data_IF_848111843613
#
_entry.id   IF_848111843613
#
_cell.length_a   1.000
_cell.length_b   1.000
_cell.length_c   1.000
_cell.angle_alpha   90.00
_cell.angle_beta   90.00
_cell.angle_gamma   90.00
#
_symmetry.space_group_name_H-M   'P 1'
#
loop_
_entity.id
_entity.type
_entity.pdbx_description
1 polymer ?
#
# COMPACT_ATOMS: atom_id res chain seq x y z
N UNK A 1 25.29 20.95 -41.08
CA UNK A 1 25.60 21.88 -41.27
C UNK A 1 26.78 22.20 -41.83
N UNK A 2 28.07 21.77 -41.71
CA UNK A 2 28.79 22.46 -42.58
C UNK A 2 28.51 23.05 -44.02
N UNK A 3 28.35 21.73 -44.82
CA UNK A 3 27.81 22.23 -46.31
C UNK A 3 26.65 22.71 -46.29
N UNK A 4 25.80 22.95 -45.32
CA UNK A 4 25.11 23.94 -45.93
C UNK A 4 25.12 25.23 -45.22
N UNK A 5 26.13 25.47 -44.52
CA UNK A 5 26.72 26.57 -44.31
C UNK A 5 27.43 27.33 -44.78
N UNK A 6 28.46 26.69 -45.47
CA UNK A 6 28.72 26.97 -47.04
C UNK A 6 27.76 27.29 -48.20
N UNK A 7 26.68 26.81 -48.48
CA UNK A 7 25.91 26.56 -49.22
C UNK A 7 25.34 28.01 -49.06
N UNK A 8 24.46 28.21 -48.01
CA UNK A 8 24.13 29.55 -47.07
C UNK A 8 24.72 30.95 -47.26
N UNK A 9 26.25 30.93 -47.35
CA UNK A 9 27.40 31.51 -47.36
C UNK A 9 27.77 32.13 -48.81
N UNK A 10 27.65 30.78 -50.04
CA UNK A 10 28.33 31.32 -51.23
C UNK A 10 26.90 31.41 -52.63
N UNK A 11 25.64 30.99 -51.87
CA UNK A 11 24.55 31.56 -52.25
C UNK A 11 24.20 32.91 -51.95
N UNK A 12 23.96 33.18 -51.00
CA UNK A 12 24.05 34.40 -49.99
C UNK A 12 22.12 34.20 -49.74
N UNK A 13 21.84 33.40 -49.22
CA UNK A 13 20.52 32.75 -48.98
C UNK A 13 20.00 33.97 -47.95
N UNK A 14 20.26 34.45 -47.38
CA UNK A 14 19.61 35.68 -46.28
C UNK A 14 19.28 37.03 -46.93
N UNK A 15 20.29 37.56 -48.14
CA UNK A 15 20.06 38.75 -48.45
C UNK A 15 19.18 38.61 -49.73
N UNK A 16 19.48 37.48 -50.38
CA UNK A 16 18.54 37.16 -51.48
C UNK A 16 17.30 36.78 -51.71
N UNK A 17 16.90 35.71 -50.27
CA UNK A 17 15.38 34.94 -50.18
C UNK A 17 14.77 35.04 -48.58
N UNK A 18 15.81 35.82 -47.72
CA UNK A 18 15.06 36.11 -46.66
C UNK A 18 15.30 35.10 -45.64
N UNK A 19 16.21 34.06 -46.06
CA UNK A 19 15.91 33.15 -44.73
C UNK A 19 16.40 33.59 -43.81
N UNK A 20 16.18 33.31 -42.38
CA UNK A 20 16.99 33.56 -41.13
C UNK A 20 17.64 32.59 -41.21
N UNK A 21 18.79 33.10 -40.85
CA UNK A 21 20.35 32.22 -40.13
C UNK A 21 20.60 32.73 -38.91
N UNK A 22 21.52 32.28 -38.19
CA UNK A 22 21.84 32.01 -37.02
C UNK A 22 22.24 33.06 -36.76
N UNK A 23 23.28 33.98 -37.39
CA UNK A 23 23.66 35.59 -36.90
C UNK A 23 24.35 35.54 -35.79
N UNK A 24 24.76 36.79 -35.34
CA UNK A 24 26.47 36.85 -34.29
C UNK A 24 26.62 35.64 -32.79
N UNK A 25 27.26 35.13 -33.18
CA UNK A 25 26.86 34.21 -31.85
C UNK A 25 28.24 34.82 -30.96
N UNK A 26 28.12 35.11 -29.89
CA UNK A 26 28.71 36.17 -29.22
C UNK A 26 30.31 34.46 -29.02
N UNK A 27 31.80 35.36 -29.12
CA UNK A 27 32.63 34.67 -29.08
C UNK A 27 33.29 34.73 -27.76
N UNK A 28 33.31 33.73 -27.23
CA UNK A 28 34.95 33.64 -25.98
C UNK A 28 33.47 33.44 -24.74
N UNK A 29 34.02 33.42 -23.51
CA UNK A 29 34.12 32.95 -21.99
C UNK A 29 33.08 34.06 -21.37
N UNK A 30 31.95 33.53 -20.87
CA UNK A 30 31.31 34.81 -20.14
C UNK A 30 32.02 34.25 -18.59
N UNK A 31 32.11 35.66 -17.50
CA UNK A 31 32.99 35.99 -16.58
C UNK A 31 31.52 35.50 -15.64
N UNK A 32 32.21 34.20 -14.41
CA UNK A 32 31.17 34.14 -13.99
C UNK A 32 29.98 35.03 -13.22
N UNK A 33 28.99 34.82 -12.78
CA UNK A 33 27.57 35.29 -11.98
C UNK A 33 27.20 34.71 -10.84
N UNK A 34 26.99 35.42 -9.75
CA UNK A 34 26.40 34.83 -8.77
C UNK A 34 24.78 34.78 -8.72
N UNK A 35 24.26 33.89 -8.87
CA UNK A 35 22.80 33.53 -8.72
C UNK A 35 21.92 34.81 -8.04
N UNK A 36 20.99 35.37 -8.68
CA UNK A 36 20.10 36.87 -7.41
C UNK A 36 19.58 35.41 -6.63
N UNK A 37 19.31 35.73 -5.27
CA UNK A 37 18.94 34.83 -4.38
C UNK A 37 17.32 35.60 -4.36
N UNK A 38 17.10 36.56 -4.94
CA UNK A 38 15.54 37.34 -4.92
C UNK A 38 14.20 36.50 -5.65
N UNK A 39 14.83 35.52 -6.89
CA UNK A 39 14.51 34.29 -7.96
C UNK A 39 14.19 33.33 -7.05
N UNK A 40 14.71 32.67 -6.07
CA UNK A 40 14.73 31.36 -5.90
C UNK A 40 13.63 30.88 -5.06
N UNK A 41 12.62 31.99 -4.48
CA UNK A 41 11.37 31.81 -4.34
C UNK A 41 10.08 31.52 -5.31
N UNK A 42 10.50 32.46 -6.51
CA UNK A 42 9.90 32.70 -7.64
C UNK A 42 9.85 30.84 -8.91
N UNK A 43 11.32 30.71 -8.54
CA UNK A 43 11.50 29.17 -9.39
C UNK A 43 12.03 28.23 -8.87
N UNK A 44 11.30 28.01 -7.70
CA UNK A 44 11.53 26.53 -7.25
C UNK A 44 10.74 25.48 -7.27
N UNK A 45 9.28 25.71 -7.78
CA UNK A 45 8.43 24.91 -8.21
C UNK A 45 9.02 24.33 -9.60
N UNK A 46 9.19 25.18 -10.49
CA UNK A 46 10.22 24.85 -11.65
C UNK A 46 11.52 24.53 -11.84
N UNK A 47 12.31 24.52 -10.67
CA UNK A 47 13.18 23.77 -10.19
C UNK A 47 13.15 22.26 -10.15
N UNK A 48 11.98 22.04 -8.70
CA UNK A 48 11.78 20.87 -8.38
C UNK A 48 11.41 20.28 -9.69
N UNK A 49 10.97 20.82 -10.46
CA UNK A 49 10.06 19.64 -11.72
C UNK A 49 11.30 19.35 -12.43
N UNK A 50 12.46 20.07 -12.81
CA UNK A 50 13.16 20.08 -13.66
C UNK A 50 14.08 19.34 -13.21
N UNK A 51 14.48 19.22 -11.88
CA UNK A 51 15.28 18.23 -10.97
C UNK A 51 14.84 16.75 -10.87
N UNK A 52 13.61 16.19 -10.76
CA UNK A 52 12.67 15.17 -10.68
C UNK A 52 13.20 14.69 -12.19
N UNK A 53 12.67 15.55 -13.21
CA UNK A 53 12.60 15.25 -14.30
C UNK A 53 14.37 14.22 -14.94
N UNK A 54 15.19 15.45 -14.94
CA UNK A 54 16.55 15.67 -15.19
C UNK A 54 17.21 14.63 -14.34
N UNK A 55 16.70 13.80 -13.26
CA UNK A 55 17.47 12.71 -12.61
C UNK A 55 16.59 11.49 -13.22
N UNK A 56 15.38 11.50 -13.04
CA UNK A 56 14.93 9.75 -13.24
C UNK A 56 15.35 9.84 -15.13
N UNK A 57 15.64 10.65 -15.80
CA UNK A 57 16.42 10.50 -17.35
C UNK A 57 17.61 9.99 -17.13
N UNK A 58 18.82 10.63 -16.32
CA UNK A 58 19.83 10.26 -15.80
C UNK A 58 19.79 8.74 -15.36
N UNK A 59 18.93 8.73 -14.38
CA UNK A 59 19.43 6.89 -13.66
C UNK A 59 18.70 6.15 -14.54
N UNK A 60 17.73 6.09 -15.23
CA UNK A 60 17.09 5.44 -16.43
C UNK A 60 17.91 5.57 -17.79
N UNK A 61 18.86 6.14 -18.04
CA UNK A 61 19.66 5.66 -18.97
C UNK A 61 20.69 5.05 -18.42
N UNK A 62 21.76 5.07 -17.41
CA UNK A 62 22.62 4.57 -16.48
C UNK A 62 22.37 3.15 -16.35
N UNK A 63 20.94 2.88 -15.35
CA UNK A 63 20.50 1.66 -15.54
C UNK A 63 20.51 0.80 -16.78
N UNK A 64 20.45 1.25 -17.76
CA UNK A 64 20.26 0.68 -19.73
C UNK A 64 21.26 0.23 -19.70
N UNK A 65 22.73 0.96 -19.46
CA UNK A 65 23.57 0.60 -19.53
C UNK A 65 24.68 0.00 -18.64
N UNK A 66 24.21 -0.12 -17.65
CA UNK A 66 24.15 -1.00 -16.52
C UNK A 66 24.21 -2.55 -16.37
N UNK A 67 23.19 -2.83 -16.83
CA UNK A 67 22.65 -3.95 -17.60
C UNK A 67 23.05 -4.19 -18.75
N UNK A 68 23.40 -3.52 -19.56
CA UNK A 68 24.12 -4.09 -21.15
C UNK A 68 25.55 -4.36 -20.98
N UNK A 69 26.41 -3.45 -19.63
CA UNK A 69 27.55 -4.08 -19.69
C UNK A 69 28.25 -4.74 -18.15
N UNK A 70 27.30 -5.14 -17.59
CA UNK A 70 27.09 -5.84 -16.64
C UNK A 70 27.96 -5.18 -15.40
N UNK A 71 27.61 -3.82 -14.70
CA UNK A 71 28.35 -2.97 -13.99
C UNK A 71 27.16 -2.66 -13.25
N UNK A 72 27.71 -2.31 -11.95
CA UNK A 72 26.34 -1.39 -11.05
C UNK A 72 26.19 -0.14 -10.95
N UNK A 73 24.99 0.98 -10.77
CA UNK A 73 25.25 2.23 -10.59
C UNK A 73 24.31 2.55 -9.33
N UNK A 74 24.93 3.13 -8.56
CA UNK A 74 24.80 4.08 -7.08
C UNK A 74 23.83 5.09 -7.57
N UNK A 75 22.87 5.14 -7.22
CA UNK A 75 21.10 5.96 -7.39
C UNK A 75 21.86 7.20 -6.91
N UNK A 76 22.18 7.04 -5.41
CA UNK A 76 22.42 8.46 -4.65
C UNK A 76 24.27 9.26 -5.24
N UNK A 77 24.94 8.51 -5.80
CA UNK A 77 26.20 9.04 -6.22
C UNK A 77 25.66 10.18 -8.01
N UNK A 78 24.83 9.41 -8.80
CA UNK A 78 24.14 9.62 -9.78
C UNK A 78 23.74 11.54 -9.30
N UNK A 79 22.54 10.91 -8.80
CA UNK A 79 21.84 12.60 -8.01
C UNK A 79 22.88 13.41 -7.98
N UNK A 80 23.61 13.28 -6.69
CA UNK A 80 24.76 14.22 -6.10
C UNK A 80 25.66 14.75 -7.21
N UNK A 81 26.00 14.15 -8.37
CA UNK A 81 27.02 14.02 -9.24
C UNK A 81 26.11 15.33 -9.91
N UNK A 82 25.16 15.24 -10.41
CA UNK A 82 23.86 16.15 -11.26
C UNK A 82 23.59 17.13 -10.81
N UNK A 83 23.49 17.26 -9.12
CA UNK A 83 23.43 18.05 -8.82
C UNK A 83 24.46 19.07 -8.39
N UNK A 84 25.87 18.12 -8.00
CA UNK A 84 26.72 19.20 -8.31
C UNK A 84 27.08 20.03 -10.00
N UNK A 85 26.66 19.24 -10.81
CA UNK A 85 27.12 19.90 -12.39
C UNK A 85 26.29 21.10 -12.60
N UNK A 86 24.86 20.69 -12.18
CA UNK A 86 23.91 22.20 -11.92
C UNK A 86 24.35 23.04 -11.02
N UNK A 87 24.84 23.07 -10.37
CA UNK A 87 24.99 23.64 -8.97
C UNK A 87 26.16 24.77 -9.62
N UNK A 88 27.69 24.30 -10.00
CA UNK A 88 28.14 25.16 -10.71
C UNK A 88 28.49 25.52 -11.88
N UNK A 89 27.42 25.01 -13.24
CA UNK A 89 26.78 25.41 -14.35
C UNK A 89 25.77 26.56 -13.44
N UNK A 90 25.34 26.74 -12.65
CA UNK A 90 24.35 27.51 -12.45
C UNK A 90 25.14 29.28 -12.45
N UNK A 91 26.55 28.96 -11.68
CA UNK A 91 27.54 30.18 -11.69
C UNK A 91 28.30 30.55 -13.29
N UNK A 92 27.85 29.98 -13.95
CA UNK A 92 28.46 30.62 -15.34
C UNK A 92 27.80 30.38 -16.27
N UNK A 93 26.05 30.97 -15.61
CA UNK A 93 24.89 31.09 -16.83
C UNK A 93 25.03 30.29 -17.73
N UNK A 94 24.89 28.41 -17.32
CA UNK A 94 24.20 27.41 -18.04
C UNK A 94 22.96 27.37 -17.70
N UNK A 95 22.28 27.04 -18.77
CA UNK A 95 21.07 26.18 -17.83
C UNK A 95 20.73 25.01 -17.86
N UNK A 96 20.01 24.04 -17.11
CA UNK A 96 19.98 23.60 -16.09
C UNK A 96 20.11 21.85 -17.36
N UNK A 97 21.40 21.02 -16.56
CA UNK A 97 21.34 20.23 -17.48
C UNK A 97 20.80 18.86 -17.06
N UNK A 98 20.96 18.05 -18.12
CA UNK A 98 20.72 16.41 -17.64
C UNK A 98 21.58 15.39 -18.80
N UNK A 99 21.22 13.92 -19.14
CA UNK A 99 21.69 13.40 -19.42
C UNK A 99 21.30 13.06 -21.12
N UNK A 100 22.31 13.20 -22.20
CA UNK A 100 21.85 13.43 -23.66
C UNK A 100 21.96 11.49 -23.75
N UNK A 101 20.72 11.57 -24.27
CA UNK A 101 20.35 9.92 -25.08
C UNK A 101 21.23 9.08 -25.89
N UNK A 102 20.79 10.59 -27.12
CA UNK A 102 21.12 10.45 -28.41
C UNK A 102 23.16 10.41 -28.34
N UNK A 103 23.62 11.24 -27.83
CA UNK A 103 24.95 11.06 -27.99
C UNK A 103 25.98 9.87 -26.39
N UNK A 104 24.88 9.68 -26.04
CA UNK A 104 25.71 8.52 -25.18
C UNK A 104 25.20 7.16 -25.39
N UNK A 105 24.34 7.35 -26.67
CA UNK A 105 24.01 5.85 -27.55
C UNK A 105 25.21 5.82 -28.59
N UNK A 106 25.05 7.46 -29.13
CA UNK A 106 26.60 7.22 -30.50
C UNK A 106 27.74 6.97 -29.64
N UNK A 107 27.88 7.43 -28.14
CA UNK A 107 29.13 7.09 -27.98
C UNK A 107 29.48 5.66 -27.42
N UNK A 108 28.79 4.87 -26.81
CA UNK A 108 28.46 3.40 -26.78
C UNK A 108 28.54 2.64 -27.92
N UNK A 109 27.90 3.01 -28.99
CA UNK A 109 27.67 2.55 -30.35
C UNK A 109 29.49 2.48 -31.38
N UNK A 110 29.97 3.26 -30.61
CA UNK A 110 31.15 3.66 -30.92
C UNK A 110 32.62 2.84 -30.30
N UNK A 111 31.84 2.25 -29.27
CA UNK A 111 32.94 1.71 -28.32
C UNK A 111 33.78 2.12 -27.23
N UNK A 112 32.60 3.57 -26.82
CA UNK A 112 33.27 4.65 -25.81
C UNK A 112 32.97 4.11 -24.59
N UNK A 113 34.12 3.46 -23.52
CA UNK A 113 33.63 2.60 -22.66
C UNK A 113 34.39 3.68 -21.24
N UNK A 114 34.83 4.77 -21.27
CA UNK A 114 35.65 5.90 -19.97
C UNK A 114 34.55 7.30 -20.29
N UNK A 115 34.61 7.57 -19.58
CA UNK A 115 34.39 9.03 -19.26
C UNK A 115 35.31 10.34 -19.52
N UNK A 116 36.64 9.98 -20.33
CA UNK A 116 37.91 10.34 -21.26
C UNK A 116 37.13 11.09 -22.74
N UNK A 117 36.31 10.20 -22.73
CA UNK A 117 36.00 10.53 -23.98
C UNK A 117 34.67 11.72 -24.01
N UNK A 118 34.03 11.71 -22.77
CA UNK A 118 33.26 13.54 -22.26
C UNK A 118 34.16 14.61 -22.05
N UNK A 119 35.73 14.50 -21.68
CA UNK A 119 36.15 15.13 -21.42
C UNK A 119 36.60 15.89 -22.98
N UNK A 120 37.29 14.41 -23.47
CA UNK A 120 38.03 15.49 -25.34
C UNK A 120 36.28 16.32 -25.66
N UNK A 121 34.97 15.52 -25.49
CA UNK A 121 34.19 16.46 -26.05
C UNK A 121 34.04 17.76 -25.60
N UNK A 122 33.79 18.28 -23.99
CA UNK A 122 33.77 19.29 -23.81
C UNK A 122 35.33 20.21 -24.35
N UNK A 123 36.74 19.86 -24.27
CA UNK A 123 37.45 20.47 -24.69
C UNK A 123 37.29 20.65 -26.69
N UNK A 124 36.73 20.18 -27.59
CA UNK A 124 36.16 20.84 -28.53
C UNK A 124 35.14 21.51 -28.86
N UNK A 125 33.99 21.41 -27.97
CA UNK A 125 32.88 22.31 -27.59
C UNK A 125 33.53 23.66 -27.15
N UNK A 126 34.80 23.63 -26.45
CA UNK A 126 35.74 24.69 -25.86
C UNK A 126 36.43 25.44 -27.22
N UNK A 127 36.63 24.76 -27.65
CA UNK A 127 37.71 25.46 -29.52
C UNK A 127 36.89 25.97 -30.16
N UNK A 128 35.28 25.25 -29.81
CA UNK A 128 34.47 25.57 -31.39
C UNK A 128 34.12 26.77 -30.50
N UNK A 129 33.57 27.56 -29.21
CA UNK A 129 33.46 28.50 -29.18
C UNK A 129 34.15 29.86 -29.05
N UNK A 130 35.56 29.45 -28.97
CA UNK A 130 36.34 30.94 -29.03
C UNK A 130 36.64 30.90 -30.44
N UNK A 131 37.02 29.94 -31.22
CA UNK A 131 37.39 30.07 -32.35
C UNK A 131 36.54 29.90 -33.40
N UNK A 132 35.75 29.09 -33.68
CA UNK A 132 34.69 28.10 -34.71
C UNK A 132 33.87 28.94 -35.12
N UNK A 133 32.88 29.88 -33.88
CA UNK A 133 32.00 30.36 -33.78
C UNK A 133 31.27 30.94 -34.94
N UNK A 134 32.39 32.30 -35.19
CA UNK A 134 32.23 32.92 -36.43
C UNK A 134 31.37 32.29 -37.67
N UNK A 135 32.08 31.44 -38.00
CA UNK A 135 32.34 29.96 -39.08
C UNK A 135 30.73 29.77 -39.56
N UNK A 136 30.07 29.81 -38.44
CA UNK A 136 28.95 29.56 -38.20
C UNK A 136 27.09 30.68 -38.55
N UNK A 137 27.78 32.10 -38.82
CA UNK A 137 26.85 33.43 -39.14
C UNK A 137 25.85 32.75 -40.06
N UNK A 138 26.88 31.90 -41.03
CA UNK A 138 25.23 31.99 -41.94
C UNK A 138 24.54 31.16 -41.99
N UNK A 139 24.73 30.38 -40.77
CA UNK A 139 24.08 28.76 -40.72
C UNK A 139 21.96 29.22 -41.17
N UNK A 140 21.37 28.24 -41.54
CA UNK A 140 20.11 28.51 -41.68
C UNK A 140 19.12 28.01 -40.83
N UNK A 141 18.23 28.29 -39.85
CA UNK A 141 17.80 28.40 -39.01
C UNK A 141 16.77 26.81 -39.48
N UNK A 142 16.56 26.84 -40.12
CA UNK A 142 15.79 25.61 -41.11
C UNK A 142 15.97 24.65 -40.35
N UNK A 143 17.61 24.43 -40.43
CA UNK A 143 18.95 23.15 -40.38
C UNK A 143 18.77 22.56 -38.91
N UNK A 144 18.63 23.90 -38.30
CA UNK A 144 18.39 23.16 -37.01
C UNK A 144 17.34 22.12 -36.60
N UNK A 145 16.16 23.31 -36.86
CA UNK A 145 14.68 22.71 -36.96
C UNK A 145 14.44 21.45 -37.57
N UNK A 146 15.16 20.87 -38.75
CA UNK A 146 14.97 19.38 -39.23
C UNK A 146 16.24 19.06 -38.35
N UNK A 147 17.47 19.48 -37.86
CA UNK A 147 17.96 18.20 -36.94
C UNK A 147 17.04 17.83 -35.89
N UNK A 148 16.19 19.00 -34.87
CA UNK A 148 15.68 18.16 -33.72
C UNK A 148 14.56 17.43 -34.44
N UNK A 149 13.69 17.67 -35.20
CA UNK A 149 12.68 16.86 -36.13
C UNK A 149 13.24 15.32 -36.10
N UNK A 150 14.41 15.19 -36.98
CA UNK A 150 14.86 14.00 -36.71
C UNK A 150 15.45 12.92 -35.29
N UNK A 151 16.04 13.78 -34.71
CA UNK A 151 16.53 13.39 -33.27
C UNK A 151 15.24 13.25 -32.36
N UNK A 152 13.82 13.50 -32.36
CA UNK A 152 12.95 13.12 -32.15
C UNK A 152 11.99 12.36 -32.44
N UNK A 153 12.12 11.79 -33.53
CA UNK A 153 11.48 10.38 -34.48
C UNK A 153 11.57 9.45 -33.59
N UNK A 154 12.65 8.95 -33.18
CA UNK A 154 12.93 7.80 -31.97
C UNK A 154 11.65 8.24 -30.89
N UNK A 155 11.99 9.24 -30.64
CA UNK A 155 10.29 9.70 -29.21
C UNK A 155 9.00 9.54 -29.93
N UNK A 156 9.05 9.81 -31.08
CA UNK A 156 7.46 9.57 -32.19
C UNK A 156 7.07 8.29 -32.13
N UNK A 157 8.04 7.07 -32.39
CA UNK A 157 7.89 5.86 -32.52
C UNK A 157 7.20 5.10 -31.27
N UNK A 158 7.38 6.16 -30.06
CA UNK A 158 6.62 5.29 -28.46
C UNK A 158 5.50 5.69 -28.45
N UNK A 159 4.40 6.14 -29.36
CA UNK A 159 3.36 6.16 -29.75
C UNK A 159 2.58 4.52 -30.18
N UNK A 160 3.42 3.44 -30.77
CA UNK A 160 3.20 2.36 -31.26
C UNK A 160 2.58 1.50 -29.93
N UNK A 161 3.55 1.95 -28.63
CA UNK A 161 3.19 1.63 -27.50
C UNK A 161 1.82 1.41 -26.89
N UNK A 162 1.07 2.24 -27.42
CA UNK A 162 -0.96 2.65 -26.93
C UNK A 162 -1.27 0.72 -27.11
N UNK A 163 -1.14 0.53 -28.42
CA UNK A 163 -1.71 -0.60 -28.83
C UNK A 163 -1.12 -1.88 -27.95
N UNK A 164 0.36 -1.91 -27.57
CA UNK A 164 0.44 -3.18 -26.43
C UNK A 164 0.07 -2.77 -25.51
N UNK A 165 0.16 -1.77 -24.60
CA UNK A 165 -0.60 -1.43 -23.70
C UNK A 165 -2.17 -1.70 -23.14
N UNK A 166 -2.73 -1.45 -24.31
CA UNK A 166 -4.40 -1.86 -24.47
C UNK A 166 -4.62 -3.21 -24.63
N UNK A 167 -3.58 -3.95 -25.05
CA UNK A 167 -3.64 -5.65 -24.54
C UNK A 167 -3.62 -5.99 -23.39
N UNK A 168 -2.15 -5.49 -23.13
CA UNK A 168 -1.90 -6.00 -21.74
C UNK A 168 -2.19 -5.38 -20.17
N UNK A 169 -1.81 -3.76 -20.02
CA UNK A 169 -2.45 -3.43 -18.76
C UNK A 169 -3.26 -2.08 -19.47
N UNK A 170 -4.80 -2.48 -19.15
CA UNK A 170 -5.80 -0.92 -19.23
C UNK A 170 -5.67 0.42 -18.43
N UNK A 171 -4.76 -0.51 -17.04
CA UNK A 171 -4.23 0.57 -16.14
C UNK A 171 -3.05 1.37 -16.63
N UNK A 172 -2.24 0.73 -16.81
CA UNK A 172 -0.63 1.46 -17.24
C UNK A 172 -1.02 2.52 -18.82
N UNK A 173 -1.93 1.93 -19.58
CA UNK A 173 -2.28 2.72 -20.55
C UNK A 173 -3.02 4.14 -20.56
N UNK A 174 -3.95 3.86 -18.75
CA UNK A 174 -4.95 5.12 -18.13
C UNK A 174 -3.75 6.37 -17.77
N UNK A 175 -2.50 5.96 -16.82
CA UNK A 175 -1.55 6.67 -16.36
C UNK A 175 -0.91 6.93 -17.70
N UNK A 176 -0.97 6.24 -19.00
CA UNK A 176 0.21 6.92 -20.64
C UNK A 176 -0.76 8.03 -20.76
N UNK A 177 -1.93 7.91 -20.59
CA UNK A 177 -3.34 8.80 -21.84
C UNK A 177 -3.02 10.16 -20.94
N UNK A 178 -3.23 9.73 -19.58
CA UNK A 178 -3.46 11.02 -18.00
C UNK A 178 -2.07 11.60 -18.34
N UNK A 179 -1.01 11.29 -18.43
CA UNK A 179 0.33 12.39 -18.22
C UNK A 179 0.50 12.62 -19.58
N UNK A 180 -0.47 11.94 -21.28
CA UNK A 180 0.01 12.99 -21.95
C UNK A 180 -0.77 14.02 -22.35
N UNK A 181 -2.06 13.99 -21.87
CA UNK A 181 -3.25 14.77 -22.13
C UNK A 181 -2.71 15.65 -21.01
N UNK A 182 -2.64 15.56 -19.51
CA UNK A 182 -2.17 17.07 -18.31
C UNK A 182 -0.86 17.28 -18.70
N UNK A 183 0.31 16.96 -20.07
CA UNK A 183 1.36 17.37 -20.27
C UNK A 183 0.96 18.61 -20.99
N UNK A 184 0.18 17.92 -21.91
CA UNK A 184 0.27 18.93 -23.28
C UNK A 184 -1.25 20.47 -22.38
N UNK A 185 -1.81 20.01 -21.71
CA UNK A 185 -3.17 20.98 -21.29
C UNK A 185 -2.37 22.18 -20.17
N UNK A 186 -1.62 21.28 -19.32
CA UNK A 186 -1.25 21.98 -18.36
C UNK A 186 0.36 22.29 -17.95
N UNK A 187 0.95 22.38 -19.29
CA UNK A 187 1.74 22.47 -19.36
C UNK A 187 3.34 21.50 -18.60
N UNK A 188 4.35 21.17 -18.69
CA UNK A 188 5.43 20.09 -18.30
C UNK A 188 5.16 19.72 -16.53
N UNK A 189 5.26 20.95 -16.05
CA UNK A 189 5.60 21.02 -14.31
C UNK A 189 4.05 20.44 -14.45
N UNK A 190 3.20 20.99 -13.93
CA UNK A 190 1.96 20.79 -13.31
C UNK A 190 1.41 19.23 -14.17
N UNK A 191 1.62 19.33 -15.30
CA UNK A 191 1.49 17.94 -16.22
C UNK A 191 1.98 16.81 -15.67
N UNK A 192 3.35 17.10 -15.17
CA UNK A 192 4.53 15.81 -14.56
C UNK A 192 3.77 15.60 -12.87
N UNK A 193 3.16 16.78 -12.11
CA UNK A 193 2.76 16.43 -11.12
C UNK A 193 1.22 16.15 -10.73
N UNK A 194 0.37 16.47 -11.89
CA UNK A 194 -0.82 15.46 -12.09
C UNK A 194 -0.49 13.76 -12.66
N UNK A 195 0.51 13.96 -13.48
CA UNK A 195 0.10 12.34 -13.57
C UNK A 195 1.08 11.26 -12.60
N UNK A 196 2.14 12.03 -11.80
CA UNK A 196 2.61 11.18 -10.78
C UNK A 196 1.43 11.15 -9.41
N UNK A 197 0.57 11.86 -9.10
CA UNK A 197 -0.40 11.90 -7.98
C UNK A 197 -1.39 11.09 -9.08
N UNK A 198 -1.91 10.48 -9.99
CA UNK A 198 -3.00 9.50 -10.70
C UNK A 198 -2.21 8.67 -10.76
N UNK A 199 -0.49 8.00 -10.79
CA UNK A 199 -0.23 7.32 -10.88
C UNK A 199 0.24 6.43 -9.26
N UNK A 200 0.25 7.19 -8.19
CA UNK A 200 0.07 6.85 -6.94
C UNK A 200 -1.63 6.85 -6.78
N UNK A 201 -2.61 7.45 -6.96
CA UNK A 201 -3.62 7.01 -6.85
C UNK A 201 -4.41 5.39 -7.69
N UNK A 202 -3.79 5.08 -8.35
CA UNK A 202 -3.72 4.01 -8.86
C UNK A 202 -3.48 2.74 -8.27
N UNK A 203 -2.16 2.94 -7.59
CA UNK A 203 -2.03 1.81 -7.24
C UNK A 203 -2.72 1.88 -5.82
N UNK A 204 -3.01 2.77 -5.12
CA UNK A 204 -4.42 2.59 -3.97
C UNK A 204 -5.49 1.73 -4.42
N UNK A 205 -6.35 2.90 -5.32
CA UNK A 205 -7.31 1.70 -6.11
C UNK A 205 -6.70 0.54 -6.03
N UNK A 206 -6.02 -0.33 -6.79
CA UNK A 206 -5.49 -1.21 -7.21
C UNK A 206 -5.00 -2.38 -6.00
N UNK A 207 -4.71 -2.24 -4.69
CA UNK A 207 -4.53 -2.32 -3.66
C UNK A 207 -5.81 -2.45 -2.74
N UNK A 208 -7.06 -1.49 -2.83
CA UNK A 208 -8.31 -1.85 -2.00
C UNK A 208 -9.02 -2.56 -2.63
N UNK A 209 -9.17 -3.41 -3.66
CA UNK A 209 -9.89 -4.14 -4.80
C UNK A 209 -9.05 -5.64 -4.85
N UNK A 210 -8.78 -6.24 -3.36
CA UNK A 210 -8.53 -7.26 -3.99
C UNK A 210 -8.94 -8.22 -4.04
N UNK A 211 -8.43 -9.72 -4.97
CA UNK A 211 -9.19 -10.93 -5.00
C UNK A 211 -9.73 -11.08 -3.55
N UNK A 212 -10.77 -12.02 -3.05
CA UNK A 212 -10.93 -12.79 -2.10
C UNK A 212 -11.23 -14.20 -2.65
N UNK A 213 -10.68 -15.24 -2.21
CA UNK A 213 -10.88 -16.75 -2.27
C UNK A 213 -11.31 -17.45 -1.32
N UNK A 214 -12.37 -18.55 -1.67
CA UNK A 214 -11.91 -19.92 -0.13
C UNK A 214 -11.34 -20.98 -0.70
N UNK A 215 -10.64 -21.06 -0.30
CA UNK A 215 -9.90 -22.29 -0.34
C UNK A 215 -10.03 -23.25 -0.05
N UNK A 216 -10.11 -24.55 -1.18
CA UNK A 216 -10.55 -26.14 -0.92
C UNK A 216 -9.62 -26.98 -0.69
N UNK A 217 -9.28 -27.82 0.12
CA UNK A 217 -7.79 -28.78 -0.23
C UNK A 217 -8.23 -29.48 -1.41
N UNK A 218 -6.83 -30.23 -2.07
CA UNK A 218 -7.01 -30.94 -3.18
C UNK A 218 -6.81 -32.13 -2.61
N UNK A 219 -7.31 -33.28 -2.55
CA UNK A 219 -7.80 -34.90 -2.39
C UNK A 219 -6.05 -35.33 -2.45
N UNK A 220 -5.91 -36.03 -1.00
CA UNK A 220 -4.80 -36.42 -0.54
C UNK A 220 -3.35 -35.73 -0.33
N UNK A 221 -3.88 -34.14 -0.48
CA UNK A 221 -2.65 -33.48 -0.74
C UNK A 221 -2.66 -32.42 0.84
N UNK A 222 -1.40 -31.55 1.07
CA UNK A 222 -2.13 -31.03 2.20
C UNK A 222 -1.91 -29.37 0.96
N UNK A 223 -2.29 -29.41 -0.21
CA UNK A 223 -2.49 -28.19 -1.06
C UNK A 223 -3.84 -27.76 -1.01
N UNK A 224 -3.89 -26.39 -0.74
CA UNK A 224 -4.79 -25.64 -0.75
C UNK A 224 -5.26 -24.59 -2.01
N UNK A 225 -6.19 -24.22 -2.52
CA UNK A 225 -6.34 -23.57 -3.94
C UNK A 225 -7.87 -23.47 -3.98
N UNK A 226 -7.85 -21.92 -4.57
CA UNK A 226 -9.49 -21.05 -5.18
C UNK A 226 -10.46 -22.50 -5.47
N UNK A 227 -11.20 -22.66 -4.64
CA UNK A 227 -12.32 -23.62 -5.05
C UNK A 227 -13.35 -23.23 -6.64
N UNK A 228 -12.85 -22.06 -6.47
CA UNK A 228 -13.48 -21.21 -7.76
C UNK A 228 -12.33 -21.45 -9.16
N UNK A 229 -11.26 -21.60 -8.83
CA UNK A 229 -10.16 -21.71 -10.60
C UNK A 229 -9.86 -23.37 -10.47
N UNK A 230 -9.68 -24.12 -9.20
CA UNK A 230 -9.47 -25.62 -9.64
C UNK A 230 -10.67 -26.40 -9.21
N UNK A 231 -11.14 -27.07 -10.43
CA UNK A 231 -11.89 -27.70 -9.68
C UNK A 231 -11.93 -29.17 -9.09
N UNK A 232 -10.60 -29.72 -8.76
CA UNK A 232 -10.47 -30.74 -7.99
C UNK A 232 -10.01 -30.31 -6.19
N UNK A 233 -10.20 -28.63 -6.13
CA UNK A 233 -10.19 -28.51 -4.73
C UNK A 233 -11.71 -28.65 -4.31
N UNK A 234 -12.07 -28.99 -2.61
CA UNK A 234 -12.74 -29.42 -2.38
C UNK A 234 -12.93 -28.69 -0.86
N UNK A 235 -14.18 -28.16 -0.53
CA UNK A 235 -14.31 -27.48 1.11
C UNK A 235 -14.27 -28.32 1.78
N UNK A 236 -13.20 -27.87 3.03
CA UNK A 236 -13.04 -29.37 4.27
C UNK A 236 -14.33 -28.79 4.73
N UNK A 237 -14.88 -29.85 5.24
CA UNK A 237 -16.25 -30.05 5.89
C UNK A 237 -16.26 -29.50 7.30
N UNK A 238 -16.83 -28.10 7.40
CA UNK A 238 -17.21 -27.99 8.59
C UNK A 238 -16.26 -26.82 8.74
N UNK A 239 -15.00 -26.20 8.18
CA UNK A 239 -13.85 -25.01 8.06
C UNK A 239 -14.04 -24.76 6.88
N UNK A 240 -13.79 -22.76 7.10
CA UNK A 240 -14.28 -22.55 5.42
C UNK A 240 -12.33 -21.59 5.70
N UNK A 241 -11.81 -21.63 5.10
CA UNK A 241 -10.54 -21.22 4.54
C UNK A 241 -10.57 -19.81 3.92
N UNK A 242 -10.42 -18.54 4.19
CA UNK A 242 -10.30 -17.58 3.58
C UNK A 242 -9.17 -16.63 3.21
N UNK A 243 -8.94 -16.63 1.89
CA UNK A 243 -7.65 -15.82 1.64
C UNK A 243 -8.01 -14.66 0.66
N UNK A 244 -7.13 -13.97 1.48
CA UNK A 244 -7.01 -12.37 0.76
C UNK A 244 -5.44 -12.34 -0.26
N UNK A 245 -5.79 -11.72 -1.73
CA UNK A 245 -4.76 -11.52 -2.38
C UNK A 245 -3.69 -10.37 -2.13
N UNK A 246 -3.77 -9.56 -1.10
CA UNK A 246 -3.39 -8.01 -0.71
C UNK A 246 -2.95 -7.99 0.48
N UNK A 247 -2.16 -7.09 1.51
CA UNK A 247 -2.11 -6.75 2.93
C UNK A 247 -3.17 -6.36 3.24
N UNK A 248 -3.40 -6.32 4.58
CA UNK A 248 -4.51 -5.26 5.38
C UNK A 248 -3.90 -4.10 6.29
N UNK A 249 -4.44 -3.19 5.64
CA UNK A 249 -4.83 -2.21 6.23
C UNK A 249 -5.98 -0.90 6.64
N UNK A 250 -6.11 0.44 6.19
CA UNK A 250 -6.96 1.01 6.90
C UNK A 250 -8.06 1.16 5.51
N UNK A 251 -7.21 1.54 4.45
CA UNK A 251 -8.15 1.34 2.94
C UNK A 251 -9.15 0.06 2.71
N UNK A 252 -8.44 -0.90 3.01
CA UNK A 252 -9.25 -2.28 2.84
C UNK A 252 -10.05 -3.28 3.35
N UNK A 253 -9.33 -2.94 5.35
CA UNK A 253 -9.44 -3.84 6.06
C UNK A 253 -11.17 -4.26 6.14
N UNK A 254 -12.15 -3.04 5.69
CA UNK A 254 -13.70 -3.00 5.94
C UNK A 254 -14.56 -3.82 4.72
N UNK A 255 -13.33 -3.48 3.55
CA UNK A 255 -14.31 -4.34 2.34
C UNK A 255 -13.49 -6.28 2.58
N UNK A 256 -12.51 -5.91 3.60
CA UNK A 256 -12.09 -7.77 3.66
C UNK A 256 -12.80 -8.16 4.73
N UNK A 257 -13.24 -7.38 5.81
CA UNK A 257 -14.48 -7.48 6.78
C UNK A 257 -16.05 -8.31 6.47
N UNK A 258 -16.46 -7.62 5.27
CA UNK A 258 -17.55 -7.49 4.13
C UNK A 258 -17.41 -8.61 3.19
N UNK A 259 -16.11 -8.85 2.82
CA UNK A 259 -16.08 -10.03 1.68
C UNK A 259 -15.94 -11.47 2.59
N UNK A 260 -15.08 -11.13 3.87
CA UNK A 260 -15.45 -12.68 4.19
C UNK A 260 -16.96 -12.89 5.08
N UNK A 261 -17.58 -12.00 5.63
CA UNK A 261 -18.68 -12.20 6.06
C UNK A 261 -20.32 -12.87 4.25
N UNK A 262 -19.53 -12.07 3.58
CA UNK A 262 -20.19 -12.71 2.37
C UNK A 262 -20.01 -13.73 1.44
N UNK A 263 -18.73 -14.48 1.97
CA UNK A 263 -18.04 -15.31 1.49
C UNK A 263 -18.32 -16.70 2.36
N UNK A 264 -18.55 -16.30 3.49
CA UNK A 264 -19.00 -17.79 4.43
C UNK A 264 -20.75 -17.81 4.08
N UNK A 265 -21.06 -16.65 3.48
CA UNK A 265 -22.59 -17.31 3.18
C UNK A 265 -23.47 -16.65 4.32
N UNK A 266 -22.88 -16.20 5.45
CA UNK A 266 -23.80 -15.81 6.44
C UNK A 266 -24.01 -14.26 7.03
N UNK A 267 -25.31 -14.10 7.47
CA UNK A 267 -25.41 -12.44 7.65
C UNK A 267 -25.08 -12.74 8.92
N UNK A 268 -23.56 -12.57 9.49
CA UNK A 268 -23.52 -12.65 11.47
C UNK A 268 -23.93 -11.03 11.32
N UNK A 269 -23.96 -10.13 11.29
CA UNK A 269 -24.24 -8.95 11.82
C UNK A 269 -26.29 -9.13 12.38
N UNK A 270 -27.02 -10.35 11.49
CA UNK A 270 -28.33 -10.47 11.51
C UNK A 270 -28.11 -11.41 12.63
N UNK A 271 -27.17 -12.60 12.74
CA UNK A 271 -27.61 -13.89 13.80
C UNK A 271 -27.21 -12.93 15.37
N UNK A 272 -26.15 -11.95 15.35
CA UNK A 272 -25.55 -11.25 16.30
C UNK A 272 -26.85 -10.92 17.07
N UNK A 273 -27.57 -9.84 15.95
CA UNK A 273 -28.39 -9.03 16.13
C UNK A 273 -30.32 -10.26 17.25
N UNK A 274 -30.37 -11.07 16.13
CA UNK A 274 -31.07 -11.99 17.00
C UNK A 274 -30.39 -12.55 18.46
N UNK A 275 -29.19 -13.28 18.31
CA UNK A 275 -28.81 -13.79 19.82
C UNK A 275 -28.76 -12.92 20.73
N UNK A 276 -28.60 -11.33 20.93
CA UNK A 276 -29.01 -10.03 21.47
C UNK A 276 -30.41 -10.20 21.99
N UNK A 277 -31.14 -10.25 21.20
CA UNK A 277 -32.69 -10.00 21.18
C UNK A 277 -32.89 -10.81 22.00
N UNK A 278 -33.02 -12.34 21.55
CA UNK A 278 -33.58 -13.70 22.58
C UNK A 278 -32.80 -13.42 23.68
N UNK A 279 -31.40 -13.13 24.13
CA UNK A 279 -30.94 -13.06 25.40
C UNK A 279 -31.74 -11.76 25.90
N UNK A 280 -32.18 -10.96 25.48
CA UNK A 280 -32.89 -9.97 26.07
C UNK A 280 -34.04 -10.15 26.41
N UNK A 281 -35.03 -11.02 26.06
CA UNK A 281 -36.09 -11.31 26.30
C UNK A 281 -36.11 -12.91 27.45
N UNK A 282 -35.14 -13.72 26.88
CA UNK A 282 -34.65 -14.65 28.21
C UNK A 282 -34.49 -14.06 30.08
N UNK A 283 -33.43 -12.79 29.89
CA UNK A 283 -33.27 -11.94 31.07
C UNK A 283 -34.49 -11.11 31.57
N UNK A 284 -35.72 -10.72 30.28
CA UNK A 284 -36.72 -10.20 31.14
C UNK A 284 -37.60 -11.10 31.46
N UNK A 285 -37.51 -12.79 31.33
CA UNK A 285 -38.75 -13.55 32.02
C UNK A 285 -38.07 -13.83 32.74
N UNK A 286 -36.89 -14.42 32.63
CA UNK A 286 -35.95 -14.67 34.61
C UNK A 286 -35.96 -13.12 35.76
N UNK A 287 -36.37 -12.27 34.83
CA UNK A 287 -36.39 -11.09 36.32
C UNK A 287 -38.11 -11.12 36.67
N UNK A 288 -38.64 -11.72 35.62
CA UNK A 288 -40.02 -11.58 36.14
C UNK A 288 -40.40 -12.66 36.70
N UNK A 289 -40.15 -14.03 36.44
CA UNK A 289 -39.94 -15.23 37.84
C UNK A 289 -38.90 -15.05 38.99
N UNK A 290 -38.38 -13.94 39.05
CA UNK A 290 -37.90 -13.72 40.25
C UNK A 290 -38.12 -12.81 41.26
N UNK A 291 -38.98 -11.72 40.41
CA UNK A 291 -39.99 -10.74 41.15
C UNK A 291 -41.48 -11.66 41.81
N UNK A 292 -42.30 -12.70 40.70
CA UNK A 292 -43.23 -13.73 41.07
C UNK A 292 -42.48 -14.57 42.71
N UNK A 293 -41.01 -14.88 42.64
CA UNK A 293 -40.62 -16.15 43.75
C UNK A 293 -40.54 -14.98 44.46
N UNK A 294 -39.83 -14.08 44.51
CA UNK A 294 -40.08 -13.27 45.70
C UNK A 294 -41.18 -12.51 46.40
N UNK A 295 -42.20 -12.11 45.07
CA UNK A 295 -43.72 -12.22 46.21
C UNK A 295 -43.97 -13.51 46.61
N UNK A 296 -44.32 -14.47 46.44
CA UNK A 296 -44.40 -15.84 46.76
C UNK A 296 -44.14 -16.34 48.32
N UNK A 297 -42.28 -15.62 47.99
CA UNK A 297 -41.78 -15.85 49.52
C UNK A 297 -42.25 -14.58 50.58
N UNK A 298 -41.94 -13.93 50.48
CA UNK A 298 -43.15 -12.82 51.05
C UNK A 298 -44.69 -13.32 51.63
N UNK A 299 -45.16 -13.84 51.00
CA UNK A 299 -46.53 -14.52 51.11
C UNK A 299 -46.64 -16.01 52.02
N UNK A 300 -45.29 -15.99 52.69
CA UNK A 300 -45.11 -17.68 53.06
C UNK A 300 -44.33 -17.47 54.41
N UNK A 301 -43.87 -16.63 54.52
CA UNK A 301 -42.80 -16.27 56.41
C UNK A 301 -44.42 -16.21 57.40
N UNK A 302 -44.12 -17.18 58.46
CA UNK A 302 -45.27 -17.12 59.74
C UNK A 302 -44.88 -15.47 60.81
N UNK A 303 -45.43 -15.21 61.48
CA UNK A 303 -46.29 -14.31 61.69
C UNK A 303 -44.98 -14.03 63.33
N UNK A 304 -44.17 -13.29 63.89
CA UNK A 304 -43.45 -13.39 64.97
C UNK A 304 -44.28 -13.00 66.13
N UNK A 305 -43.97 -13.86 67.23
CA UNK A 305 -44.80 -13.97 68.59
C UNK A 305 -43.54 -12.54 69.29
N UNK A 306 -44.09 -12.42 70.09
CA UNK A 306 -43.89 -11.43 71.81
C UNK A 306 -42.79 -11.62 72.21
N UNK A 307 -42.08 -10.56 72.80
CA UNK A 307 -41.56 -10.31 74.26
C UNK A 307 -40.14 -9.09 73.72
N UNK A 308 -40.63 -8.15 74.85
CA UNK A 308 -39.95 -6.88 75.09
C UNK A 308 -38.64 -7.32 76.14
N UNK A 309 -37.84 -6.23 76.69
CA UNK A 309 -37.07 -5.32 76.32
C UNK A 309 -35.78 -4.97 77.11
N UNK A 310 -34.72 -4.27 76.06
CA UNK A 310 -33.49 -3.90 77.07
C UNK A 310 -33.08 -2.60 76.94
N UNK A 311 -32.64 -1.39 77.40
CA UNK A 311 -32.43 -0.43 77.61
C UNK A 311 -30.69 -0.13 77.00
N UNK A 312 -30.76 1.22 76.27
CA UNK A 312 -29.64 1.16 75.86
C UNK A 312 -28.21 1.98 76.55
N UNK A 313 -27.12 1.81 76.32
CA UNK A 313 -26.07 2.56 76.95
C UNK A 313 -25.45 3.52 75.74
N UNK A 314 -24.88 4.83 75.85
CA UNK A 314 -24.38 5.02 74.94
C UNK A 314 -22.65 5.26 75.40
N UNK A 315 -21.78 4.39 74.13
CA UNK A 315 -20.50 5.59 74.46
C UNK A 315 -20.24 5.78 72.92
N UNK A 316 -19.81 6.83 72.04
CA UNK A 316 -19.18 6.91 71.06
C UNK A 316 -17.82 7.01 70.77
N UNK A 317 -17.29 5.95 69.96
CA UNK A 317 -16.21 6.63 68.48
C UNK A 317 -16.25 5.88 67.84
N UNK A 318 -16.01 6.35 66.30
CA UNK A 318 -15.97 6.09 65.14
C UNK A 318 -14.36 4.95 64.84
N UNK A 319 -14.19 4.72 63.10
CA UNK A 319 -14.67 3.21 62.48
C UNK A 319 -13.34 2.70 62.67
N UNK A 320 -13.42 1.36 63.63
CA UNK A 320 -11.99 0.42 62.97
C UNK A 320 -12.86 -0.32 61.78
N UNK A 321 -12.13 -0.74 60.90
CA UNK A 321 -11.82 -1.38 59.56
C UNK A 321 -12.21 -3.24 60.15
N UNK A 322 -13.28 -3.81 59.74
CA UNK A 322 -13.33 -5.18 60.55
C UNK A 322 -13.21 -5.82 58.63
N UNK A 323 -12.29 -6.65 58.88
CA UNK A 323 -11.67 -7.51 57.52
C UNK A 323 -13.16 -8.53 57.52
N UNK A 324 -13.72 -8.62 56.61
CA UNK A 324 -14.97 -10.01 56.21
C UNK A 324 -14.16 -10.80 55.30
N UNK A 325 -13.77 -11.70 55.88
CA UNK A 325 -12.99 -12.74 55.03
C UNK A 325 -14.27 -13.30 53.85
N UNK A 326 -14.16 -13.58 52.81
CA UNK A 326 -14.78 -13.69 51.37
C UNK A 326 -14.57 -15.31 51.24
N UNK A 327 -15.24 -15.82 51.61
CA UNK A 327 -14.99 -17.83 51.24
C UNK A 327 -15.26 -17.46 49.54
N UNK A 328 -14.18 -17.60 48.63
CA UNK A 328 -14.28 -18.27 47.64
C UNK A 328 -15.20 -19.25 47.02
N UNK A 329 -16.36 -19.07 47.31
CA UNK A 329 -17.09 -20.27 46.69
C UNK A 329 -17.14 -19.58 45.09
N UNK A 330 -16.67 -20.72 44.23
CA UNK A 330 -16.64 -20.70 42.60
C UNK A 330 -17.71 -20.41 42.08
N UNK A 331 -18.38 -19.08 41.94
CA UNK A 331 -19.06 -19.08 40.70
C UNK A 331 -18.59 -19.39 39.64
N UNK A 332 -19.44 -20.67 39.25
CA UNK A 332 -19.50 -20.90 37.80
C UNK A 332 -19.97 -20.23 37.06
N UNK A 333 -19.58 -19.02 36.32
CA UNK A 333 -20.23 -18.13 35.14
C UNK A 333 -21.25 -19.11 34.47
N UNK A 334 -22.71 -18.69 34.65
CA UNK A 334 -23.60 -19.35 34.17
C UNK A 334 -23.06 -19.32 32.26
N UNK A 335 -22.73 -20.01 31.72
CA UNK A 335 -22.09 -20.51 30.18
C UNK A 335 -23.42 -19.93 29.54
N UNK A 336 -22.85 -19.08 29.05
CA UNK A 336 -23.36 -17.64 27.79
C UNK A 336 -24.86 -18.94 26.91
N UNK A 337 -26.23 -18.77 26.83
CA UNK A 337 -26.72 -19.68 26.13
C UNK A 337 -26.45 -19.09 24.67
N UNK A 338 -26.16 -20.72 24.14
CA UNK A 338 -25.64 -21.05 22.79
C UNK A 338 -26.82 -20.53 22.03
N UNK A 339 -26.55 -20.50 20.76
CA UNK A 339 -27.27 -20.51 19.57
C UNK A 339 -28.59 -21.65 19.15
N UNK A 340 -27.78 -22.41 19.57
CA UNK A 340 -28.51 -23.96 20.11
C UNK A 340 -30.11 -23.65 21.14
N UNK A 341 -29.04 -23.46 22.08
CA UNK A 341 -29.97 -23.11 23.33
C UNK A 341 -31.60 -21.82 22.87
N UNK A 342 -31.02 -21.19 22.11
CA UNK A 342 -32.00 -20.41 21.64
C UNK A 342 -32.69 -20.56 20.69
N UNK A 343 -32.83 -21.35 19.91
CA UNK A 343 -33.34 -22.34 18.64
C UNK A 343 -32.84 -21.39 17.40
N UNK A 344 -31.63 -20.75 17.50
CA UNK A 344 -31.39 -19.91 16.34
C UNK A 344 -30.92 -20.80 15.50
N UNK A 345 -30.54 -20.64 14.17
CA UNK A 345 -30.13 -21.60 13.10
C UNK A 345 -28.64 -21.14 13.23
N UNK A 346 -27.86 -22.54 12.78
CA UNK A 346 -26.17 -22.34 13.05
C UNK A 346 -25.86 -22.09 11.94
N UNK A 347 -24.43 -21.67 11.61
CA UNK A 347 -24.04 -21.96 10.82
C UNK A 347 -23.45 -23.51 10.65
N UNK A 348 -23.28 -23.53 8.64
CA UNK A 348 -22.63 -24.98 8.74
C UNK A 348 -21.28 -25.22 8.85
N UNK A 349 -20.72 -24.48 9.30
CA UNK A 349 -18.96 -24.48 9.92
C UNK A 349 -18.87 -24.07 11.35
N UNK A 350 -18.22 -24.59 11.95
CA UNK A 350 -17.56 -24.19 13.45
C UNK A 350 -16.43 -22.97 13.62
N UNK A 351 -15.59 -23.35 12.27
CA UNK A 351 -14.01 -22.60 12.51
C UNK A 351 -13.78 -22.10 10.59
N UNK A 352 -13.48 -21.09 10.94
CA UNK A 352 -12.47 -20.06 9.90
C UNK A 352 -11.42 -20.47 10.27
N UNK A 353 -10.59 -20.52 8.98
CA UNK A 353 -8.84 -20.12 8.91
C UNK A 353 -8.89 -18.60 7.96
N UNK A 354 -7.86 -17.63 8.59
CA UNK A 354 -7.58 -16.38 7.80
C UNK A 354 -5.99 -16.83 7.43
N UNK A 355 -6.09 -16.98 6.24
CA UNK A 355 -4.74 -17.82 5.63
C UNK A 355 -3.79 -16.28 5.49
N UNK A 356 -2.87 -15.81 6.20
CA UNK A 356 -2.08 -14.55 6.05
C UNK A 356 -0.89 -14.26 5.24
N UNK A 357 -0.80 -15.52 4.57
CA UNK A 357 0.09 -15.55 3.55
C UNK A 357 0.50 -14.28 2.66
N UNK A 358 -0.09 -13.79 2.66
CA UNK A 358 -0.05 -12.81 1.38
C UNK A 358 0.11 -11.36 2.20
N UNK A 359 -0.34 -11.73 3.51
CA UNK A 359 -0.30 -10.22 4.48
C UNK A 359 1.12 -9.65 4.93
N UNK A 360 1.92 -8.01 3.99
CA UNK A 360 2.94 -8.33 4.35
C UNK A 360 3.34 -7.43 5.43
N UNK A 361 1.80 -6.22 6.05
CA UNK A 361 2.28 -5.48 6.98
C UNK A 361 0.64 -4.91 7.70
N UNK A 362 0.44 -4.44 8.83
CA UNK A 362 -1.18 -4.33 9.06
C UNK A 362 -0.77 -2.59 9.92
N UNK A 363 -1.76 -2.21 9.73
CA UNK A 363 -1.97 -1.00 10.62
C UNK A 363 -2.49 -0.73 12.23
N UNK A 364 -2.88 0.12 13.11
CA UNK A 364 -3.54 0.60 14.18
C UNK A 364 -4.85 -0.09 13.64
N UNK A 365 -5.43 0.53 12.72
CA UNK A 365 -6.84 0.45 12.04
C UNK A 365 -7.21 -1.05 11.92
N UNK A 366 -6.45 -2.18 10.64
CA UNK A 366 -7.14 -2.82 10.51
C UNK A 366 -6.88 -3.95 11.54
N UNK A 367 -6.42 -3.95 12.88
CA UNK A 367 -5.90 -4.61 14.04
C UNK A 367 -7.12 -4.48 14.64
N UNK A 368 -7.49 -3.24 14.51
CA UNK A 368 -8.98 -2.93 15.87
C UNK A 368 -10.46 -3.84 14.76
N UNK A 369 -10.42 -4.11 13.61
CA UNK A 369 -11.46 -4.39 12.79
C UNK A 369 -10.86 -5.87 12.85
N UNK A 370 -9.99 -6.04 13.15
CA UNK A 370 -9.45 -7.93 12.81
C UNK A 370 -9.91 -7.97 14.64
N UNK A 371 -9.76 -7.15 15.63
CA UNK A 371 -10.32 -8.03 16.52
C UNK A 371 -12.36 -8.04 16.59
N UNK A 372 -12.68 -7.03 15.80
CA UNK A 372 -14.05 -7.32 15.69
C UNK A 372 -14.10 -8.35 15.23
N UNK A 373 -13.82 -8.46 14.02
CA UNK A 373 -13.59 -9.62 13.31
C UNK A 373 -14.05 -11.09 14.39
N UNK A 374 -12.80 -11.27 14.84
CA UNK A 374 -12.98 -12.19 15.84
C UNK A 374 -14.11 -11.91 17.06
N UNK A 375 -14.09 -11.05 17.45
CA UNK A 375 -15.35 -10.87 18.37
C UNK A 375 -16.80 -11.29 17.55
N UNK A 376 -17.11 -11.11 16.55
CA UNK A 376 -18.39 -11.13 15.91
C UNK A 376 -18.51 -12.32 15.31
N UNK A 377 -17.66 -13.00 15.57
CA UNK A 377 -17.47 -14.50 14.86
C UNK A 377 -17.69 -15.67 16.04
N UNK A 378 -17.06 -15.35 16.87
CA UNK A 378 -17.36 -15.99 18.21
C UNK A 378 -18.84 -15.63 19.09
N UNK A 379 -19.08 -14.56 18.67
CA UNK A 379 -20.65 -14.75 19.11
C UNK A 379 -21.59 -15.13 18.55
N UNK A 380 -21.19 -15.80 17.56
CA UNK A 380 -22.05 -16.97 16.39
C UNK A 380 -21.42 -18.00 16.87
N UNK A 381 -20.35 -18.34 17.99
CA UNK A 381 -19.92 -19.27 18.26
C UNK A 381 -18.81 -20.61 16.53
N UNK A 382 -18.32 -19.83 16.11
CA UNK A 382 -17.46 -19.80 14.93
C UNK A 382 -15.99 -19.01 15.59
N UNK A 383 -15.19 -20.36 15.69
CA UNK A 383 -13.90 -19.97 16.28
C UNK A 383 -13.19 -19.36 15.16
N UNK A 384 -12.02 -18.26 15.09
CA UNK A 384 -11.53 -17.80 13.74
C UNK A 384 -9.55 -18.12 14.41
N UNK A 385 -9.12 -18.59 13.55
CA UNK A 385 -7.48 -18.98 13.11
C UNK A 385 -6.76 -18.58 12.44
N UNK A 386 -5.67 -17.96 12.70
CA UNK A 386 -5.09 -17.16 11.38
C UNK A 386 -3.79 -18.21 11.35
N UNK A 387 -3.31 -18.60 9.91
CA UNK A 387 -2.65 -19.24 9.55
C UNK A 387 -1.27 -18.80 8.46
N UNK A 388 -0.32 -18.89 8.26
CA UNK A 388 0.82 -18.65 7.64
C UNK A 388 1.05 -17.24 7.99
N UNK A 389 0.68 -16.42 8.79
CA UNK A 389 1.14 -15.33 9.36
C UNK A 389 3.40 -15.12 9.20
N UNK A 390 3.25 -13.78 8.58
CA UNK A 390 4.86 -13.47 8.55
C UNK A 390 5.35 -13.13 10.09
N UNK A 391 6.18 -13.26 9.90
CA UNK A 391 7.47 -12.84 11.66
C UNK A 391 6.78 -11.52 11.59
N UNK A 392 7.32 -10.43 11.19
CA UNK A 392 7.09 -9.08 11.18
C UNK A 392 5.52 -8.72 11.32
N UNK A 393 4.78 -9.28 10.83
CA UNK A 393 3.22 -9.02 10.78
C UNK A 393 2.79 -9.36 12.21
N UNK A 394 3.45 -10.13 12.64
CA UNK A 394 3.08 -11.22 14.03
C UNK A 394 3.40 -10.36 15.32
N UNK A 395 4.64 -9.27 14.96
CA UNK A 395 5.30 -8.70 15.94
C UNK A 395 4.35 -7.17 16.07
N UNK A 396 3.80 -6.94 14.61
CA UNK A 396 2.95 -5.70 14.62
C UNK A 396 1.79 -6.00 15.60
N UNK A 397 1.27 -7.42 15.09
CA UNK A 397 0.12 -7.47 16.01
C UNK A 397 0.05 -7.67 17.46
N UNK A 398 1.60 -8.09 17.90
CA UNK A 398 1.68 -8.26 19.30
C UNK A 398 2.12 -6.65 19.56
N UNK A 399 2.26 -5.83 18.94
CA UNK A 399 2.90 -4.30 19.67
C UNK A 399 1.82 -3.91 19.60
N UNK A 400 0.86 -3.99 18.52
CA UNK A 400 -0.89 -3.50 18.60
C UNK A 400 -2.14 -4.09 19.44
N UNK A 401 -1.34 -4.75 20.58
CA UNK A 401 -2.20 -5.45 21.77
C UNK A 401 -3.42 -6.09 21.05
N UNK A 402 -2.88 -6.64 19.85
CA UNK A 402 -3.93 -7.52 18.78
C UNK A 402 -4.30 -8.92 19.80
N UNK A 403 -3.81 -9.40 20.77
CA UNK A 403 -3.60 -10.71 21.54
C UNK A 403 -4.58 -10.26 22.87
N UNK A 404 -5.56 -11.07 23.50
CA UNK A 404 -6.18 -10.70 24.95
C UNK A 404 -6.82 -11.78 25.28
N UNK A 405 -7.16 -11.91 26.30
CA UNK A 405 -7.82 -13.47 26.97
C UNK A 405 -8.43 -14.01 26.09
N UNK A 406 -9.04 -13.47 25.06
CA UNK A 406 -10.16 -14.00 24.26
C UNK A 406 -9.17 -14.41 22.89
N UNK A 407 -8.50 -13.85 22.24
CA UNK A 407 -7.39 -14.21 21.35
C UNK A 407 -6.26 -14.46 21.53
N UNK A 408 -5.58 -15.73 21.91
CA UNK A 408 -4.54 -16.17 22.00
C UNK A 408 -3.46 -16.25 20.72
N UNK A 409 -2.39 -16.62 21.43
CA UNK A 409 -1.28 -16.79 20.27
C UNK A 409 -1.94 -18.54 19.82
N UNK A 410 -2.20 -19.55 20.73
CA UNK A 410 -2.71 -20.69 20.27
C UNK A 410 -3.87 -20.61 18.85
N UNK A 411 -4.40 -19.60 18.52
CA UNK A 411 -5.25 -19.23 17.62
C UNK A 411 -4.10 -18.77 16.21
N UNK A 412 -3.08 -19.02 16.07
CA UNK A 412 -1.88 -19.44 15.26
C UNK A 412 -1.08 -20.36 14.33
N UNK A 413 -1.13 -20.73 13.58
CA UNK A 413 -0.66 -21.72 12.89
C UNK A 413 0.44 -20.91 11.69
N UNK A 414 1.22 -22.01 11.48
CA UNK A 414 2.51 -21.88 10.34
C UNK A 414 1.97 -22.31 9.26
N UNK A 415 1.57 -23.25 9.20
CA UNK A 415 0.28 -23.55 7.82
C UNK A 415 -1.01 -23.66 7.74
N UNK A 416 -1.84 -23.02 6.55
CA UNK A 416 -3.85 -24.06 6.90
C UNK A 416 -3.53 -25.42 6.98
N UNK A 417 -2.69 -26.34 7.04
CA UNK A 417 -2.47 -27.70 7.19
C UNK A 417 -2.53 -27.79 8.50
N UNK A 418 -1.75 -27.20 8.97
CA UNK A 418 -1.46 -27.56 10.58
C UNK A 418 -2.73 -27.15 11.44
N UNK A 419 -3.09 -25.80 11.20
CA UNK A 419 -4.77 -25.51 11.41
C UNK A 419 -5.47 -26.17 11.10
N UNK A 420 -6.31 -26.71 9.86
CA UNK A 420 -7.05 -28.05 9.82
C UNK A 420 -6.68 -29.26 10.38
N UNK A 421 -5.70 -29.59 10.67
CA UNK A 421 -5.27 -30.80 11.66
C UNK A 421 -5.33 -30.85 12.98
N UNK A 422 -5.28 -29.02 13.61
CA UNK A 422 -5.79 -29.09 14.45
C UNK A 422 -7.43 -29.27 14.87
N UNK A 423 -7.85 -28.69 14.08
CA UNK A 423 -9.34 -28.22 14.04
C UNK A 423 -10.24 -29.70 14.03
N UNK A 424 -9.93 -30.68 13.20
CA UNK A 424 -10.26 -31.86 13.20
C UNK A 424 -9.91 -32.84 14.56
N UNK A 425 -8.99 -32.39 14.59
CA UNK A 425 -8.47 -32.88 15.99
C UNK A 425 -8.95 -32.79 17.59
N UNK A 426 -9.56 -31.62 17.51
CA UNK A 426 -10.33 -31.16 18.52
C UNK A 426 -11.76 -31.80 18.25
N UNK A 427 -12.12 -31.95 17.28
CA UNK A 427 -13.45 -32.57 17.06
C UNK A 427 -14.10 -34.01 17.72
N UNK A 428 -12.47 -34.82 17.89
CA UNK A 428 -12.72 -36.16 17.37
C UNK A 428 -12.19 -36.53 18.62
N UNK A 429 -11.92 -35.35 19.88
CA UNK A 429 -11.94 -35.48 21.68
C UNK A 429 -13.12 -35.52 22.04
N UNK A 430 -13.86 -36.00 22.65
CA UNK A 430 -15.07 -35.60 23.33
C UNK A 430 -14.15 -35.39 24.96
N UNK A 431 -14.79 -34.32 25.03
CA UNK A 431 -14.51 -33.00 25.86
C UNK A 431 -14.17 -34.00 27.07
N UNK A 432 -12.55 -34.51 27.84
CA UNK A 432 -12.33 -35.14 28.63
C UNK A 432 -12.01 -34.09 29.88
N UNK A 433 -12.90 -33.92 30.91
CA UNK A 433 -12.99 -33.13 31.97
C UNK A 433 -11.72 -32.96 32.56
N UNK A 434 -10.50 -32.13 32.37
CA UNK A 434 -9.73 -32.12 33.24
C UNK A 434 -9.87 -30.91 33.89
N UNK A 435 -10.49 -31.47 35.17
CA UNK A 435 -10.47 -31.09 36.83
C UNK A 435 -10.09 -31.72 37.38
N UNK A 436 -9.06 -30.55 38.86
CA UNK A 436 -7.98 -29.97 38.58
C UNK A 436 -6.48 -30.02 38.18
#
# INVERSE_FOLDING_TARGET
IIVSTGISYGVNLNDKFGISIVGNIPSGLKPPVAPKFSYFGQVAGNAFAIAVVGYAICISLGKIFALKHGYKVDSNQELIALGLCNFLGGFFQCFAISCSMSRSLVQESTGGNSQVAGVIASVVILVTIIKIGELFYDLPKAILAAIIIVNLKGMFKQFSDLTMLWKSNRVDLMVWIVTFVATLILNLDIGLAASVGFGLLTVIFRTQLPHYSILGRISDTDVYRDVAEYEMAQEVPGVKIFRSSSTLYFANVELYAEALKKKCGINVDRLIGKKKKALKKLKKQQKKVEKEKAKRKKLMSPAPESSSPSIPQNTEDGPGVAVIELSEEENSVPSEPTLRSLKLPQPSFHAIILDFSSVSFVDTVSIKILKNIFRDFREIEVDIFIASCPGPVLAQLERGNFFSSTITKYSFFPSVHDAVVHINRERHQPSVSTRP
#
